data_IF_809553351248
#
_entry.id   IF_809553351248
#
_cell.length_a   1.000
_cell.length_b   1.000
_cell.length_c   1.000
_cell.angle_alpha   90.00
_cell.angle_beta   90.00
_cell.angle_gamma   90.00
#
_symmetry.space_group_name_H-M   'P 1'
#
loop_
_entity.id
_entity.type
_entity.pdbx_description
1 polymer ?
#
# COMPACT_ATOMS: atom_id res chain seq x y z
N UNK A 1 43.19 -11.52 34.38
CA UNK A 1 42.64 -12.50 33.38
C UNK A 1 41.32 -13.23 33.98
N UNK A 2 40.10 -12.42 33.87
CA UNK A 2 38.87 -12.93 33.94
C UNK A 2 37.69 -11.71 33.67
N UNK A 3 37.53 -11.41 32.79
CA UNK A 3 36.32 -9.91 32.35
C UNK A 3 35.96 -10.19 30.76
N UNK A 4 35.81 -11.22 30.40
CA UNK A 4 35.11 -11.12 29.13
C UNK A 4 34.77 -12.82 29.23
N UNK A 5 33.02 -13.06 29.05
CA UNK A 5 32.11 -14.16 29.28
C UNK A 5 30.89 -14.61 29.86
N UNK A 6 29.84 -13.47 29.84
CA UNK A 6 28.71 -13.88 29.62
C UNK A 6 27.98 -14.13 28.33
N UNK A 7 27.56 -15.33 28.26
CA UNK A 7 27.11 -15.61 27.10
C UNK A 7 25.71 -15.30 26.98
N UNK A 8 25.58 -14.03 26.05
CA UNK A 8 24.59 -13.31 25.40
C UNK A 8 23.70 -15.07 24.94
N UNK A 9 23.08 -15.79 25.64
CA UNK A 9 22.68 -17.03 24.90
C UNK A 9 21.12 -17.76 25.29
N UNK A 10 20.43 -17.60 24.30
CA UNK A 10 19.24 -18.15 23.96
C UNK A 10 17.64 -17.91 24.77
N UNK A 11 18.17 -16.66 26.04
CA UNK A 11 16.62 -16.14 27.10
C UNK A 11 16.04 -15.70 26.02
N UNK A 12 16.34 -14.40 25.38
CA UNK A 12 15.67 -13.32 24.50
C UNK A 12 15.14 -13.82 23.55
N UNK A 13 15.33 -14.79 22.79
CA UNK A 13 14.74 -15.57 21.87
C UNK A 13 13.67 -16.37 22.19
N UNK A 14 14.19 -17.15 23.60
CA UNK A 14 12.90 -18.01 24.40
C UNK A 14 11.62 -17.15 25.06
N UNK A 15 12.26 -16.01 25.78
CA UNK A 15 11.34 -15.48 26.22
C UNK A 15 10.67 -14.75 25.12
N UNK A 16 10.89 -14.18 24.12
CA UNK A 16 9.88 -14.06 23.06
C UNK A 16 8.99 -14.64 22.15
N UNK A 17 9.95 -15.63 21.67
CA UNK A 17 8.86 -16.71 21.59
C UNK A 17 7.73 -17.23 22.63
N UNK A 18 7.83 -17.19 23.53
CA UNK A 18 6.74 -17.34 24.79
C UNK A 18 5.76 -16.17 24.43
N UNK A 19 6.41 -15.02 24.85
CA UNK A 19 5.72 -13.76 25.00
C UNK A 19 4.56 -13.97 24.04
N UNK A 20 5.54 -14.23 22.41
CA UNK A 20 4.51 -14.61 21.30
C UNK A 20 3.38 -15.42 21.55
N UNK A 21 3.41 -16.47 21.56
CA UNK A 21 2.46 -17.99 22.14
C UNK A 21 2.06 -17.73 23.02
N UNK A 22 2.12 -17.53 24.15
CA UNK A 22 1.54 -16.83 25.37
C UNK A 22 0.80 -15.74 25.46
N UNK A 23 1.19 -14.58 24.69
CA UNK A 23 0.35 -13.18 23.78
C UNK A 23 -0.96 -14.37 23.31
N UNK A 24 -0.96 -15.00 22.46
CA UNK A 24 -2.37 -15.59 21.77
C UNK A 24 -3.12 -16.80 23.05
N UNK A 25 -2.97 -17.00 24.47
CA UNK A 25 -3.54 -17.38 25.18
C UNK A 25 -4.30 -16.55 25.88
N UNK A 26 -4.24 -15.35 25.77
CA UNK A 26 -5.34 -14.69 26.44
C UNK A 26 -6.63 -14.16 25.32
N UNK A 27 -7.57 -15.11 25.13
CA UNK A 27 -8.68 -14.79 24.09
C UNK A 27 -9.33 -14.11 24.50
N UNK A 28 -9.12 -12.91 23.71
CA UNK A 28 -10.80 -11.91 24.22
C UNK A 28 -10.84 -11.55 23.11
N UNK A 29 -11.81 -11.38 23.15
CA UNK A 29 -13.24 -10.50 21.67
C UNK A 29 -11.92 -9.69 20.98
N UNK A 30 -10.73 -8.92 21.71
CA UNK A 30 -9.69 -7.94 20.65
C UNK A 30 -8.89 -8.61 20.52
N UNK A 31 -8.65 -9.94 20.51
CA UNK A 31 -7.33 -10.70 19.93
C UNK A 31 -8.01 -11.53 18.36
N UNK A 32 -9.52 -11.68 18.02
CA UNK A 32 -10.16 -11.44 17.03
C UNK A 32 -10.01 -10.80 16.38
N UNK A 33 -10.74 -9.97 16.37
CA UNK A 33 -10.42 -8.37 15.69
C UNK A 33 -9.14 -8.16 15.09
N UNK A 34 -8.13 -8.37 16.02
CA UNK A 34 -6.87 -8.04 15.16
C UNK A 34 -6.51 -9.43 14.60
N UNK A 35 -6.65 -10.53 14.71
CA UNK A 35 -6.14 -11.43 13.97
C UNK A 35 -7.41 -11.58 12.56
N UNK A 36 -8.46 -10.88 12.32
CA UNK A 36 -9.16 -11.22 11.10
C UNK A 36 -8.79 -9.10 10.31
N UNK A 37 -8.25 -8.30 11.20
CA UNK A 37 -7.54 -7.40 10.72
C UNK A 37 -6.16 -7.44 9.64
N UNK A 38 -5.40 -8.69 10.41
CA UNK A 38 -4.86 -9.13 9.68
C UNK A 38 -4.79 -9.97 8.45
N UNK A 39 -5.94 -10.64 8.94
CA UNK A 39 -6.53 -11.18 7.07
C UNK A 39 -6.66 -10.36 5.97
N UNK A 40 -7.50 -9.80 6.36
CA UNK A 40 -7.55 -8.50 5.65
C UNK A 40 -7.13 -7.71 4.90
N UNK A 41 -5.96 -7.26 6.48
CA UNK A 41 -5.01 -6.39 4.85
C UNK A 41 -4.14 -7.08 4.40
N UNK A 42 -3.39 -8.65 4.74
CA UNK A 42 -2.68 -9.97 3.56
C UNK A 42 -3.50 -9.73 2.75
N UNK A 43 -4.75 -10.54 2.59
CA UNK A 43 -6.08 -10.24 1.69
C UNK A 43 -5.79 -9.01 0.64
N UNK A 44 -5.81 -7.84 0.90
CA UNK A 44 -5.21 -6.70 0.38
C UNK A 44 -4.45 -6.64 -0.38
N UNK A 45 -3.46 -6.83 0.19
CA UNK A 45 -1.96 -7.13 -0.40
C UNK A 45 -1.91 -7.94 -1.25
N UNK A 46 -2.21 -9.10 -1.40
CA UNK A 46 -2.41 -10.09 -2.38
C UNK A 46 -3.16 -9.72 -3.59
N UNK A 47 -4.03 -8.95 -3.15
CA UNK A 47 -5.17 -8.85 -4.03
C UNK A 47 -4.69 -7.49 -4.96
N UNK A 48 -4.28 -6.62 -4.31
CA UNK A 48 -3.15 -5.69 -4.99
C UNK A 48 -2.18 -5.98 -5.78
N UNK A 49 -1.26 -7.03 -5.19
CA UNK A 49 -0.55 -7.72 -5.90
C UNK A 49 -0.93 -8.60 -7.06
N UNK A 50 -2.07 -9.33 -7.42
CA UNK A 50 -2.68 -10.15 -8.34
C UNK A 50 -3.23 -8.94 -9.30
N UNK A 51 -4.05 -8.06 -9.07
CA UNK A 51 -4.25 -7.26 -9.68
C UNK A 51 -3.34 -6.10 -10.54
N UNK A 52 -2.36 -6.22 -9.67
CA UNK A 52 -1.25 -4.76 -10.23
C UNK A 52 -0.19 -6.62 -11.43
N UNK A 53 -0.07 -7.97 -11.09
CA UNK A 53 -0.03 -8.68 -12.18
C UNK A 53 -0.76 -8.74 -13.46
N UNK A 54 -1.82 -8.34 -13.03
CA UNK A 54 -2.57 -8.56 -14.62
C UNK A 54 -3.07 -7.03 -15.20
N UNK A 55 -2.64 -6.23 -14.68
CA UNK A 55 -2.66 -4.77 -15.41
C UNK A 55 -1.72 -4.66 -15.92
N UNK A 56 -1.96 -4.19 -17.68
CA UNK A 56 -1.23 -4.07 -18.44
C UNK A 56 -0.66 -2.72 -18.24
N UNK A 57 1.21 -2.96 -18.76
CA UNK A 57 1.28 -1.08 -18.65
C UNK A 57 1.31 -1.09 -20.00
N UNK A 58 0.50 -0.48 -20.40
CA UNK A 58 0.42 -0.30 -21.84
C UNK A 58 -0.76 1.21 -21.70
N UNK A 59 0.43 2.12 -22.42
CA UNK A 59 -0.10 3.55 -23.10
C UNK A 59 -1.21 3.45 -23.83
N UNK A 60 -2.39 3.91 -23.95
CA UNK A 60 -3.56 3.49 -25.03
C UNK A 60 -3.23 3.33 -26.10
N UNK A 61 -3.59 2.03 -26.69
CA UNK A 61 -3.52 1.93 -28.52
C UNK A 61 -1.90 1.42 -28.51
N UNK A 62 -0.83 1.26 -27.21
CA UNK A 62 0.18 0.58 -27.80
C UNK A 62 0.63 0.06 -26.32
N UNK A 63 0.79 -1.07 -25.98
CA UNK A 63 0.94 -1.89 -25.05
C UNK A 63 2.44 -1.59 -25.11
N UNK A 64 3.62 -1.62 -26.01
CA UNK A 64 4.54 -1.73 -26.14
C UNK A 64 5.61 -0.12 -26.18
N UNK A 65 4.74 0.61 -26.24
CA UNK A 65 5.25 2.04 -25.98
C UNK A 65 6.09 2.27 -24.94
N UNK A 66 5.77 0.98 -23.38
CA UNK A 66 6.80 1.48 -22.21
C UNK A 66 7.65 0.24 -22.35
N UNK A 67 8.91 0.82 -22.66
CA UNK A 67 9.85 -0.59 -22.67
C UNK A 67 10.23 -1.50 -21.39
N UNK A 68 9.95 -0.92 -20.18
CA UNK A 68 10.14 -0.94 -18.89
C UNK A 68 9.04 -1.49 -18.36
N UNK A 69 8.29 -1.45 -18.76
CA UNK A 69 6.76 -2.19 -18.16
C UNK A 69 7.05 -3.18 -17.14
N UNK A 70 6.93 -3.96 -17.30
CA UNK A 70 7.46 -5.46 -16.48
C UNK A 70 8.44 -5.29 -15.62
N UNK A 71 9.62 -4.47 -16.14
CA UNK A 71 10.50 -4.19 -14.59
C UNK A 71 9.85 -3.04 -13.19
N UNK A 72 9.25 -1.66 -14.09
CA UNK A 72 8.59 -1.24 -13.35
C UNK A 72 7.42 -1.67 -12.35
N UNK A 73 6.31 -2.68 -12.94
CA UNK A 73 6.00 -3.27 -12.49
C UNK A 73 6.35 -4.22 -11.22
N UNK A 74 7.12 -5.11 -11.56
CA UNK A 74 7.85 -6.17 -10.14
C UNK A 74 8.39 -5.13 -9.30
N UNK A 75 9.30 -3.69 -9.70
CA UNK A 75 9.41 -2.91 -8.63
C UNK A 75 8.55 -2.61 -7.82
N UNK A 76 7.31 -1.79 -8.42
CA UNK A 76 6.18 -1.56 -7.69
C UNK A 76 5.50 -2.19 -6.54
N UNK A 77 5.51 -3.97 -7.16
CA UNK A 77 4.81 -4.99 -6.41
C UNK A 77 6.02 -5.40 -5.17
N UNK A 78 7.61 -5.52 -5.38
CA UNK A 78 8.54 -5.32 -4.11
C UNK A 78 7.80 -4.48 -3.05
N UNK A 79 7.58 -3.16 -3.90
CA UNK A 79 7.23 -1.85 -2.73
C UNK A 79 5.89 -1.88 -2.33
N UNK A 80 5.14 -2.18 -2.96
CA UNK A 80 3.46 -2.87 -1.95
C UNK A 80 3.95 -3.72 -1.05
N UNK A 81 4.38 -4.83 -1.55
CA UNK A 81 4.81 -6.08 -0.33
C UNK A 81 5.45 -5.10 0.78
N UNK A 82 6.72 -4.76 0.55
CA UNK A 82 7.60 -4.35 1.83
C UNK A 82 6.92 -2.95 2.49
N UNK A 83 6.01 -2.02 2.06
CA UNK A 83 5.13 -0.99 2.45
C UNK A 83 4.20 -1.89 3.16
N UNK A 84 3.20 -3.26 2.94
CA UNK A 84 2.34 -3.83 3.81
C UNK A 84 2.92 -4.68 4.56
N UNK A 85 4.30 -4.79 4.78
CA UNK A 85 5.21 -5.41 5.59
C UNK A 85 5.33 -4.35 6.71
N UNK A 86 5.70 -2.95 6.46
CA UNK A 86 5.96 -2.36 7.02
C UNK A 86 4.32 -1.34 8.52
N UNK A 87 3.29 -1.80 7.64
CA UNK A 87 1.92 -1.90 8.15
C UNK A 87 2.12 -2.55 8.80
N UNK A 88 2.30 -4.00 8.97
CA UNK A 88 2.30 -5.25 9.81
C UNK A 88 3.16 -4.58 10.71
N UNK A 89 4.14 -3.99 10.96
CA UNK A 89 4.67 -4.20 12.23
C UNK A 89 3.80 -3.08 13.89
N UNK A 90 2.69 -2.24 12.80
CA UNK A 90 2.12 -1.44 14.01
C UNK A 90 1.03 -2.65 14.51
N UNK A 91 0.82 -3.33 13.70
CA UNK A 91 -0.03 -4.41 14.37
C UNK A 91 0.37 -5.34 15.36
N UNK A 92 1.93 -5.55 15.01
CA UNK A 92 3.11 -6.65 16.09
C UNK A 92 2.67 -5.88 17.00
N UNK A 93 2.86 -4.07 17.29
CA UNK A 93 2.96 -3.41 18.10
C UNK A 93 1.72 -3.95 19.34
N UNK A 94 0.81 -3.26 18.51
CA UNK A 94 -0.34 -3.73 19.32
C UNK A 94 -0.53 -4.51 20.15
N UNK A 95 -0.16 -6.18 19.63
CA UNK A 95 0.10 -6.99 20.43
C UNK A 95 1.36 -7.12 21.87
N UNK A 96 2.21 -6.24 21.47
CA UNK A 96 2.95 -6.39 22.26
C UNK A 96 2.74 -5.29 23.23
N UNK A 97 2.09 -4.22 23.55
CA UNK A 97 2.00 -2.85 23.96
C UNK A 97 1.61 -3.27 25.54
N UNK A 98 0.82 -4.36 25.73
CA UNK A 98 1.08 -4.72 27.35
C UNK A 98 2.17 -5.31 27.58
N UNK A 99 3.72 -5.10 27.34
CA UNK A 99 4.89 -5.82 27.49
C UNK A 99 5.22 -4.72 27.94
N UNK A 100 5.26 -3.33 26.80
CA UNK A 100 6.19 -2.45 26.60
C UNK A 100 5.79 -1.37 27.52
N UNK A 101 6.92 -0.17 27.72
CA UNK A 101 6.93 0.79 28.27
C UNK A 101 6.48 2.30 27.34
N UNK A 102 5.54 2.76 27.92
CA UNK A 102 5.02 4.03 27.13
C UNK A 102 5.74 4.83 26.18
N UNK A 103 7.27 4.94 27.11
CA UNK A 103 8.47 5.20 26.04
C UNK A 103 8.77 5.04 24.94
N UNK A 104 8.75 3.32 24.86
CA UNK A 104 9.09 2.31 24.20
C UNK A 104 8.00 2.21 22.61
N UNK A 105 6.72 2.23 23.06
CA UNK A 105 5.61 2.35 22.52
C UNK A 105 5.75 3.50 21.23
N UNK A 106 6.08 4.69 21.76
CA UNK A 106 6.10 6.14 21.34
C UNK A 106 7.20 6.43 20.38
N UNK A 107 8.37 5.36 20.73
CA UNK A 107 9.60 5.08 19.67
C UNK A 107 9.23 4.65 18.62
N UNK A 108 8.78 3.35 18.70
CA UNK A 108 7.98 2.13 17.67
C UNK A 108 7.19 3.23 16.87
N UNK A 109 6.17 3.52 17.09
CA UNK A 109 5.32 4.52 16.30
C UNK A 109 6.05 5.74 14.85
N UNK A 110 7.09 6.44 15.99
CA UNK A 110 7.40 7.45 15.09
C UNK A 110 8.40 6.67 14.38
N UNK A 111 9.46 5.37 14.58
CA UNK A 111 9.89 4.93 13.51
C UNK A 111 9.35 4.32 12.34
N UNK A 112 8.05 3.45 12.68
CA UNK A 112 7.59 3.03 11.56
C UNK A 112 6.84 3.67 10.80
N UNK A 113 5.90 4.85 11.35
CA UNK A 113 5.33 6.33 10.58
C UNK A 113 6.08 6.55 9.68
N UNK A 114 7.53 7.10 10.31
CA UNK A 114 9.08 7.41 9.15
C UNK A 114 9.08 7.14 8.39
N UNK A 115 9.90 5.57 8.77
CA UNK A 115 9.93 4.50 7.54
C UNK A 115 8.67 5.16 6.21
N UNK A 116 7.62 4.32 7.04
CA UNK A 116 6.12 4.32 6.22
C UNK A 116 6.04 5.55 4.92
N UNK A 117 6.62 6.61 5.66
CA UNK A 117 6.35 8.31 5.20
C UNK A 117 7.37 8.12 3.99
N UNK A 118 8.37 7.76 4.55
CA UNK A 118 9.78 7.85 3.66
C UNK A 118 9.73 6.58 2.50
N UNK A 119 9.16 5.41 2.65
CA UNK A 119 8.77 4.42 1.49
C UNK A 119 7.81 5.16 0.67
N UNK A 120 6.88 5.61 1.16
CA UNK A 120 5.83 6.50 0.51
C UNK A 120 5.91 7.42 -0.59
N UNK A 121 7.01 7.90 -0.05
CA UNK A 121 7.13 9.45 -0.56
C UNK A 121 9.08 9.19 -1.89
N UNK A 122 9.58 7.76 -1.54
CA UNK A 122 10.55 7.42 -2.42
C UNK A 122 10.19 6.70 -3.63
N UNK A 123 9.20 5.94 -3.91
CA UNK A 123 8.75 5.50 -5.09
C UNK A 123 8.19 6.29 -6.00
N UNK A 124 7.27 7.81 -6.11
CA UNK A 124 7.11 8.27 -6.88
C UNK A 124 8.57 9.16 -7.89
N UNK A 125 9.61 9.48 -6.57
CA UNK A 125 10.90 10.03 -6.72
C UNK A 125 12.27 8.45 -7.28
N UNK A 126 11.82 7.54 -7.53
CA UNK A 126 12.08 6.29 -8.22
C UNK A 126 11.91 6.22 -9.69
N UNK A 127 10.87 6.31 -9.77
CA UNK A 127 10.24 6.32 -11.09
C UNK A 127 10.40 7.22 -11.95
N UNK A 128 10.09 8.61 -11.39
CA UNK A 128 10.45 10.04 -12.18
C UNK A 128 11.65 9.77 -12.53
N UNK A 129 13.06 9.73 -11.74
CA UNK A 129 14.17 9.54 -12.00
C UNK A 129 14.73 8.62 -13.05
N UNK A 130 13.77 7.31 -12.69
CA UNK A 130 14.59 5.79 -14.01
C UNK A 130 13.47 5.89 -15.39
N UNK A 131 12.78 6.90 -15.76
CA UNK A 131 11.94 7.27 -16.38
C UNK A 131 12.25 8.54 -17.45
N UNK A 132 12.94 9.08 -16.78
CA UNK A 132 13.10 11.12 -16.97
C UNK A 132 13.73 10.97 -19.03
N UNK A 133 14.68 9.67 -18.98
CA UNK A 133 15.53 9.20 -20.27
C UNK A 133 15.42 8.50 -21.11
N UNK A 134 13.80 7.72 -20.64
CA UNK A 134 13.41 6.82 -21.62
C UNK A 134 12.47 7.20 -23.02
N UNK A 135 12.69 6.89 -24.41
CA UNK A 135 11.98 7.05 -25.41
C UNK A 135 11.02 6.29 -25.29
N UNK A 136 9.56 6.48 -25.77
CA UNK A 136 8.82 5.57 -26.26
C UNK A 136 8.99 5.08 -27.56
N UNK A 137 8.35 3.78 -27.37
CA UNK A 137 8.28 2.73 -28.57
C UNK A 137 7.01 3.07 -29.22
N UNK A 138 7.29 3.03 -30.63
CA UNK A 138 6.17 2.69 -31.55
C UNK A 138 4.78 4.03 -31.54
N UNK A 139 3.91 3.84 -32.11
CA UNK A 139 3.02 5.13 -31.93
C UNK A 139 2.38 4.78 -30.49
N UNK A 140 2.26 6.11 -29.92
CA UNK A 140 1.57 6.42 -28.94
C UNK A 140 0.16 7.83 -28.88
N UNK A 141 -1.01 7.32 -28.48
CA UNK A 141 -2.21 7.90 -28.73
C UNK A 141 -2.02 9.31 -28.19
N UNK A 142 -2.69 10.17 -28.97
CA UNK A 142 -1.77 11.77 -29.03
C UNK A 142 -3.49 12.72 -27.83
N UNK A 143 -3.63 11.59 -26.91
CA UNK A 143 -5.06 12.53 -25.94
C UNK A 143 -4.46 13.11 -24.98
N UNK A 144 -3.10 13.95 -25.15
CA UNK A 144 -2.87 14.70 -23.77
C UNK A 144 -3.67 15.88 -23.54
N UNK A 145 -4.73 16.04 -24.61
CA UNK A 145 -5.61 17.88 -24.34
C UNK A 145 -6.83 17.19 -23.65
N UNK A 146 -6.98 15.88 -23.00
CA UNK A 146 -7.88 15.25 -22.13
C UNK A 146 -7.56 14.47 -20.95
N UNK A 147 -5.94 15.42 -20.37
CA UNK A 147 -5.56 15.00 -19.37
C UNK A 147 -5.77 16.11 -18.64
N UNK A 148 -6.04 15.89 -17.77
CA UNK A 148 -5.86 17.21 -16.44
C UNK A 148 -5.04 17.37 -15.80
N UNK A 149 -4.23 18.38 -15.65
CA UNK A 149 -2.89 17.92 -14.32
C UNK A 149 -1.93 16.95 -14.48
N UNK A 150 -2.15 16.50 -16.12
CA UNK A 150 -1.74 15.03 -16.64
C UNK A 150 -1.91 13.63 -15.20
N UNK A 151 -2.83 13.74 -14.35
CA UNK A 151 -3.80 12.49 -13.54
C UNK A 151 -4.99 12.05 -13.91
N UNK A 152 -5.52 13.13 -14.06
CA UNK A 152 -7.28 13.09 -14.18
C UNK A 152 -7.20 12.97 -16.00
N UNK A 153 -8.24 12.01 -16.29
CA UNK A 153 -8.63 11.99 -17.60
C UNK A 153 -10.49 12.39 -17.59
N UNK A 154 -10.06 13.36 -18.65
CA UNK A 154 -11.54 13.96 -19.01
C UNK A 154 -12.01 14.01 -20.39
N UNK A 155 -12.75 12.97 -20.96
CA UNK A 155 -13.02 13.62 -22.33
C UNK A 155 -14.79 12.89 -22.40
N UNK A 156 -15.53 13.79 -22.74
CA UNK A 156 -16.90 13.35 -23.00
C UNK A 156 -17.55 12.53 -24.12
N UNK A 157 -16.33 12.45 -25.26
CA UNK A 157 -17.03 12.20 -26.31
C UNK A 157 -16.64 9.97 -26.32
N UNK A 158 -15.47 9.99 -25.57
CA UNK A 158 -14.85 8.87 -25.09
C UNK A 158 -16.01 8.27 -24.24
N UNK A 159 -16.35 7.13 -24.75
CA UNK A 159 -17.29 6.06 -23.83
C UNK A 159 -16.84 5.45 -22.83
N UNK A 160 -15.09 4.90 -22.67
CA UNK A 160 -14.72 4.03 -21.41
C UNK A 160 -15.18 4.85 -20.35
N UNK A 161 -15.32 4.01 -19.17
CA UNK A 161 -15.52 4.38 -17.52
C UNK A 161 -13.74 4.33 -17.40
N UNK A 162 -13.28 3.45 -17.73
CA UNK A 162 -12.17 3.26 -16.66
C UNK A 162 -11.06 3.14 -18.09
N UNK A 163 -10.04 3.96 -17.94
CA UNK A 163 -9.05 4.55 -19.30
C UNK A 163 -7.75 4.22 -18.61
N UNK A 164 -6.96 3.35 -19.28
CA UNK A 164 -5.31 3.15 -19.06
C UNK A 164 -4.46 4.60 -18.61
N UNK A 165 -3.59 4.72 -17.65
CA UNK A 165 -2.91 5.74 -16.93
C UNK A 165 -1.98 5.74 -17.57
N UNK A 166 -1.66 7.13 -18.57
CA UNK A 166 -0.61 7.74 -19.53
C UNK A 166 0.62 7.60 -18.44
N UNK A 167 0.92 7.58 -17.74
CA UNK A 167 1.98 7.43 -16.60
C UNK A 167 2.26 5.85 -15.45
N UNK A 168 2.57 5.03 -15.71
CA UNK A 168 2.74 4.00 -14.55
C UNK A 168 1.55 2.94 -14.67
N UNK A 169 1.42 2.05 -14.13
CA UNK A 169 0.48 1.01 -14.33
C UNK A 169 -0.92 1.37 -13.52
N UNK A 170 -1.56 0.43 -14.36
CA UNK A 170 -3.08 0.61 -14.05
C UNK A 170 -4.43 1.81 -14.82
N UNK A 171 -5.35 1.75 -14.52
CA UNK A 171 -6.45 2.45 -15.02
C UNK A 171 -6.89 3.72 -13.95
N UNK A 172 -7.43 5.05 -14.39
CA UNK A 172 -7.78 6.00 -13.90
C UNK A 172 -9.92 5.82 -14.33
N UNK A 173 -10.26 6.68 -13.99
CA UNK A 173 -11.47 6.80 -14.05
C UNK A 173 -11.67 7.89 -15.03
N UNK A 174 -12.70 8.07 -16.14
CA UNK A 174 -13.35 9.32 -17.09
C UNK A 174 -14.48 10.59 -16.52
N UNK A 175 -13.39 10.93 -16.01
CA UNK A 175 -14.23 12.14 -14.67
C UNK A 175 -15.09 12.76 -15.59
N UNK A 176 -15.67 12.37 -16.65
CA UNK A 176 -16.93 13.25 -17.48
C UNK A 176 -17.55 12.43 -17.63
N UNK A 177 -17.76 10.98 -16.73
CA UNK A 177 -18.98 10.16 -17.23
C UNK A 177 -19.56 10.49 -15.34
N UNK A 178 -20.89 10.66 -15.55
CA UNK A 178 -21.80 10.54 -14.47
C UNK A 178 -21.01 8.97 -13.30
N UNK A 179 -21.12 8.11 -13.83
CA UNK A 179 -20.66 7.06 -13.08
C UNK A 179 -19.34 7.08 -12.54
N UNK A 180 -18.28 7.95 -12.76
CA UNK A 180 -17.02 8.08 -12.38
C UNK A 180 -17.46 8.65 -10.78
N UNK A 181 -18.24 9.96 -11.02
CA UNK A 181 -18.78 10.79 -9.98
C UNK A 181 -19.69 9.71 -8.73
N UNK A 182 -20.60 9.20 -9.00
CA UNK A 182 -21.30 7.83 -8.56
C UNK A 182 -20.42 7.30 -7.54
N UNK A 183 -19.30 6.23 -8.19
CA UNK A 183 -18.32 5.51 -7.72
C UNK A 183 -17.46 6.23 -6.73
N UNK A 184 -17.22 7.13 -7.00
CA UNK A 184 -16.22 8.04 -6.36
C UNK A 184 -16.79 8.70 -4.68
N UNK A 185 -18.12 9.46 -5.01
CA UNK A 185 -18.78 9.86 -4.08
C UNK A 185 -19.31 8.51 -3.47
N UNK A 186 -19.89 7.43 -3.98
CA UNK A 186 -20.38 6.40 -3.21
C UNK A 186 -19.06 5.90 -1.89
N UNK A 187 -17.93 5.48 -2.63
CA UNK A 187 -16.91 5.30 -1.87
C UNK A 187 -16.85 6.18 -0.63
N UNK A 188 -16.72 7.63 -0.63
CA UNK A 188 -16.21 8.72 0.12
C UNK A 188 -17.30 8.59 1.48
N UNK A 189 -18.83 8.43 0.45
CA UNK A 189 -19.66 8.31 1.63
C UNK A 189 -19.92 7.30 2.35
N UNK A 190 -19.65 6.16 2.01
CA UNK A 190 -19.47 4.45 2.73
C UNK A 190 -18.05 4.81 3.71
N UNK A 191 -17.05 5.73 3.44
CA UNK A 191 -15.82 5.80 4.41
C UNK A 191 -16.51 6.39 5.48
N UNK A 192 -16.93 8.01 4.96
CA UNK A 192 -17.59 8.95 6.47
C UNK A 192 -18.94 8.54 7.07
N UNK A 193 -19.40 7.24 6.20
CA UNK A 193 -20.72 6.63 7.36
C UNK A 193 -20.15 6.10 8.13
N UNK A 194 -18.85 5.57 8.27
CA UNK A 194 -18.22 4.01 9.06
C UNK A 194 -17.48 4.98 9.77
N UNK A 195 -17.13 5.72 9.87
CA UNK A 195 -16.21 6.90 10.41
C UNK A 195 -17.72 7.99 11.38
N UNK A 196 -18.57 8.32 11.09
CA UNK A 196 -19.78 8.91 11.89
C UNK A 196 -20.49 7.70 12.65
N UNK A 197 -20.58 6.88 11.96
CA UNK A 197 -21.28 5.47 12.88
C UNK A 197 -20.17 5.09 14.14
N UNK A 198 -19.02 5.12 14.09
CA UNK A 198 -18.22 4.72 15.03
C UNK A 198 -18.45 5.96 16.25
N UNK A 199 -18.31 7.01 16.11
CA UNK A 199 -18.39 8.28 16.68
C UNK A 199 -20.02 8.02 17.91
N UNK A 200 -21.01 7.58 17.11
CA UNK A 200 -22.29 7.47 17.40
C UNK A 200 -22.20 6.26 18.53
N UNK A 201 -21.55 5.13 18.12
CA UNK A 201 -22.14 4.28 18.88
C UNK A 201 -20.68 3.68 20.14
N UNK A 202 -19.60 4.72 20.12
CA UNK A 202 -18.79 5.27 20.53
C UNK A 202 -19.54 5.82 22.57
#
# INVERSE_FOLDING_TARGET
KRWFRQPMGSSWCRSFFLALVLGFQQTSADSWVMILALAVETLTVLGAFYLSRRARGAVRGNPDAEPRAGKVRNSVLYYLLFTGFLSQSLLVLQLMLPNMSAEGQWWFVIITLTLTLLSVSFLPLVYILGTRRLTAKGSVLNDNQHWVWGMFYYNPTDPALFVEKRLGIGFTLNMAKTMSWVILVGFLLIVAGIVIISFILD
#
